data_IF_826303853602
#
_entry.id   IF_826303853602
#
_cell.length_a   1.000
_cell.length_b   1.000
_cell.length_c   1.000
_cell.angle_alpha   90.00
_cell.angle_beta   90.00
_cell.angle_gamma   90.00
#
_symmetry.space_group_name_H-M   'P 1'
#
loop_
_entity.id
_entity.type
_entity.pdbx_description
1 polymer ?
#
# COMPACT_ATOMS: atom_id res chain seq x y z
N UNK A 1 4.82 -18.50 -33.74
CA UNK A 1 5.47 -17.18 -32.75
C UNK A 1 4.46 -17.59 -31.78
N UNK A 2 4.87 -17.84 -30.85
CA UNK A 2 3.74 -17.25 -29.55
C UNK A 2 4.52 -16.67 -28.77
N UNK A 3 3.90 -15.40 -29.02
CA UNK A 3 4.59 -14.11 -27.67
C UNK A 3 3.36 -14.54 -26.65
N UNK A 4 4.26 -14.29 -25.39
CA UNK A 4 3.52 -14.41 -24.21
C UNK A 4 3.17 -13.42 -24.10
N UNK A 5 2.12 -13.45 -22.98
CA UNK A 5 0.81 -12.96 -22.61
C UNK A 5 1.35 -11.58 -22.33
N UNK A 6 1.00 -10.14 -22.71
CA UNK A 6 1.45 -9.26 -21.97
C UNK A 6 1.41 -9.03 -20.49
N UNK A 7 2.25 -9.66 -19.65
CA UNK A 7 2.36 -9.88 -18.42
C UNK A 7 2.28 -8.30 -17.69
N UNK A 8 1.81 -6.99 -18.44
CA UNK A 8 1.77 -6.02 -17.79
C UNK A 8 1.11 -4.91 -18.56
N UNK A 9 0.38 -3.99 -18.35
CA UNK A 9 -0.16 -2.81 -18.92
C UNK A 9 0.31 -1.90 -19.73
N UNK A 10 1.48 -2.84 -20.41
CA UNK A 10 2.56 -1.82 -21.23
C UNK A 10 3.09 -0.21 -21.40
N UNK A 11 2.46 -0.09 -19.84
CA UNK A 11 2.59 1.27 -19.96
C UNK A 11 4.59 1.90 -19.76
N UNK A 12 5.16 3.03 -20.18
CA UNK A 12 6.31 3.24 -20.69
C UNK A 12 7.29 3.75 -19.09
N UNK A 13 8.39 3.77 -19.11
CA UNK A 13 9.01 4.52 -17.54
C UNK A 13 8.74 5.68 -17.37
N UNK A 14 8.31 6.81 -18.32
CA UNK A 14 8.01 7.51 -17.66
C UNK A 14 6.66 7.71 -17.15
N UNK A 15 5.58 6.61 -17.89
CA UNK A 15 4.71 6.97 -16.97
C UNK A 15 4.09 6.30 -15.73
N UNK A 16 5.22 5.87 -15.46
CA UNK A 16 5.36 4.99 -14.01
C UNK A 16 5.85 5.74 -13.15
N UNK A 17 6.98 6.61 -13.55
CA UNK A 17 8.07 7.56 -13.31
C UNK A 17 7.02 8.64 -12.80
N UNK A 18 6.25 9.44 -13.81
CA UNK A 18 5.17 10.41 -13.55
C UNK A 18 4.27 10.17 -12.33
N UNK A 19 3.42 8.73 -12.30
CA UNK A 19 2.66 8.44 -11.61
C UNK A 19 3.71 8.37 -10.41
N UNK A 20 4.60 7.84 -9.91
CA UNK A 20 5.21 8.06 -8.31
C UNK A 20 5.93 9.57 -8.23
N UNK A 21 5.84 9.99 -9.02
CA UNK A 21 6.15 11.75 -9.07
C UNK A 21 4.77 12.27 -8.47
N UNK A 22 3.96 12.22 -8.43
CA UNK A 22 2.20 12.84 -8.17
C UNK A 22 2.33 11.89 -6.90
N UNK A 23 2.43 10.57 -6.79
CA UNK A 23 2.44 9.82 -5.48
C UNK A 23 3.21 10.80 -4.29
N UNK A 24 4.45 10.68 -4.37
CA UNK A 24 5.01 11.44 -3.86
C UNK A 24 5.26 13.04 -3.39
N UNK A 25 4.74 13.55 -4.25
CA UNK A 25 3.89 15.01 -4.57
C UNK A 25 2.32 15.28 -3.66
N UNK A 26 1.86 13.99 -3.30
CA UNK A 26 0.71 14.25 -2.78
C UNK A 26 0.91 13.95 -1.05
N UNK A 27 1.83 13.16 -0.94
CA UNK A 27 2.34 12.35 0.14
C UNK A 27 2.92 13.59 0.96
N UNK A 28 3.65 14.69 0.54
CA UNK A 28 4.61 15.55 0.77
C UNK A 28 3.18 16.25 1.70
N UNK A 29 2.31 16.71 1.18
CA UNK A 29 0.95 17.27 2.03
C UNK A 29 0.35 16.43 2.40
N UNK A 30 -0.08 15.10 2.38
CA UNK A 30 -0.81 14.70 2.79
C UNK A 30 -0.69 14.15 4.53
N UNK A 31 0.95 13.96 4.20
CA UNK A 31 1.10 13.02 5.53
C UNK A 31 1.35 14.19 6.50
N UNK A 32 2.19 15.42 6.07
CA UNK A 32 1.99 16.52 7.52
C UNK A 32 0.88 17.58 8.15
N UNK A 33 0.13 17.48 7.16
CA UNK A 33 -1.12 18.57 7.30
C UNK A 33 -2.54 18.05 6.89
N UNK A 34 -2.40 16.87 6.21
CA UNK A 34 -4.07 16.27 6.56
C UNK A 34 -4.23 15.66 7.13
N UNK A 35 -3.38 14.63 7.27
CA UNK A 35 -3.49 13.12 8.10
C UNK A 35 -3.14 13.88 9.76
N UNK A 36 -2.28 15.05 10.61
CA UNK A 36 -2.95 15.46 12.18
C UNK A 36 -4.21 15.78 12.27
N UNK A 37 -5.08 16.82 11.19
CA UNK A 37 -6.06 17.28 11.17
C UNK A 37 -7.09 16.42 11.61
N UNK A 38 -7.04 15.26 10.21
CA UNK A 38 -8.16 13.92 10.23
C UNK A 38 -8.29 13.16 12.02
N UNK A 39 -6.59 12.85 12.13
CA UNK A 39 -6.32 12.34 13.28
C UNK A 39 -7.04 13.40 14.63
N UNK A 40 -7.24 14.48 14.53
CA UNK A 40 -7.60 15.12 15.74
C UNK A 40 -9.58 15.35 16.25
N UNK A 41 -9.90 15.08 14.09
CA UNK A 41 -11.34 15.19 13.93
C UNK A 41 -11.92 13.88 14.91
N UNK A 42 -11.49 12.88 14.11
CA UNK A 42 -11.74 11.33 14.52
C UNK A 42 -11.39 10.43 15.44
N UNK A 43 -10.10 10.89 15.82
CA UNK A 43 -9.07 10.01 16.65
C UNK A 43 -8.27 8.97 16.15
N UNK A 44 -6.92 8.52 16.56
CA UNK A 44 -6.31 7.36 16.20
C UNK A 44 -6.53 6.16 15.66
N UNK A 45 -7.78 5.77 16.93
CA UNK A 45 -8.12 4.33 16.44
C UNK A 45 -9.01 4.36 15.25
N UNK A 46 -9.85 5.12 15.19
CA UNK A 46 -11.07 5.70 14.19
C UNK A 46 -10.12 5.27 12.73
N UNK A 47 -9.06 5.96 12.84
CA UNK A 47 -8.66 6.85 11.81
C UNK A 47 -7.74 5.25 10.86
N UNK A 48 -6.94 4.64 11.72
CA UNK A 48 -6.59 3.27 11.46
C UNK A 48 -7.83 2.01 10.82
N UNK A 49 -8.93 2.05 11.67
CA UNK A 49 -10.04 1.15 11.38
C UNK A 49 -10.28 1.57 10.15
N UNK A 50 -10.94 2.88 9.90
CA UNK A 50 -10.95 3.63 8.66
C UNK A 50 -10.31 3.53 7.51
N UNK A 51 -8.82 3.33 7.37
CA UNK A 51 -7.89 3.27 6.45
C UNK A 51 -7.71 1.90 6.36
N UNK A 52 -7.88 0.93 7.18
CA UNK A 52 -7.62 -0.50 7.11
C UNK A 52 -9.14 -1.17 6.24
N UNK A 53 -9.88 -0.78 6.36
CA UNK A 53 -11.43 -0.81 5.55
C UNK A 53 -11.09 -0.28 4.31
N UNK A 54 -10.57 0.78 3.72
CA UNK A 54 -10.33 1.32 3.11
C UNK A 54 -9.47 0.46 1.78
N UNK A 55 -8.71 0.17 2.48
CA UNK A 55 -7.32 -1.11 2.11
C UNK A 55 -8.18 -2.27 1.09
N UNK A 56 -9.23 -2.59 1.53
CA UNK A 56 -10.00 -4.00 0.81
C UNK A 56 -10.22 -3.46 -0.38
N UNK A 57 -10.51 -2.45 -1.27
CA UNK A 57 -10.45 -2.10 -2.34
C UNK A 57 -9.26 -2.71 -3.19
N UNK A 58 -8.31 -2.66 -2.71
CA UNK A 58 -6.97 -2.98 -3.43
C UNK A 58 -6.78 -4.33 -3.84
N UNK A 59 -7.67 -5.40 -3.16
CA UNK A 59 -7.66 -6.67 -2.97
C UNK A 59 -8.23 -6.27 -5.31
N UNK A 60 -9.04 -5.52 -5.44
CA UNK A 60 -9.24 -5.44 -7.27
C UNK A 60 -8.28 -4.76 -8.27
N UNK A 61 -6.83 -4.70 -7.32
CA UNK A 61 -5.92 -4.09 -8.41
C UNK A 61 -5.75 -4.95 -10.07
N UNK A 62 -6.07 -5.90 -10.00
CA UNK A 62 -5.89 -6.75 -11.29
C UNK A 62 -6.85 -6.49 -12.21
N UNK A 63 -8.20 -5.97 -11.76
CA UNK A 63 -9.04 -5.72 -12.36
C UNK A 63 -9.33 -5.04 -13.25
N UNK A 64 -8.13 -3.68 -12.89
CA UNK A 64 -7.95 -2.82 -13.76
C UNK A 64 -7.11 -3.08 -15.01
N UNK A 65 -6.64 -4.46 -15.41
CA UNK A 65 -6.41 -4.66 -16.95
C UNK A 65 -7.36 -4.86 -17.69
N UNK A 66 -8.29 -5.44 -17.02
CA UNK A 66 -9.70 -5.69 -17.71
C UNK A 66 -10.47 -4.30 -18.54
N UNK A 67 -10.16 -3.19 -17.64
CA UNK A 67 -10.49 -2.33 -18.47
C UNK A 67 -9.61 -1.44 -20.07
N UNK A 68 -11.01 -0.47 -20.23
CA UNK A 68 -10.01 0.22 -21.52
C UNK A 68 -8.82 0.83 -21.26
N UNK A 69 -7.89 0.57 -21.97
CA UNK A 69 -6.66 1.13 -21.94
C UNK A 69 -6.58 2.61 -21.83
N UNK A 70 -7.76 3.81 -22.21
CA UNK A 70 -7.44 4.88 -22.04
C UNK A 70 -7.88 4.86 -20.22
N UNK A 71 -8.59 4.11 -19.39
CA UNK A 71 -9.34 4.27 -17.83
C UNK A 71 -7.90 3.63 -17.11
N UNK A 72 -7.12 2.94 -17.91
CA UNK A 72 -5.69 2.13 -17.00
C UNK A 72 -4.76 2.97 -15.92
N UNK A 73 -4.42 4.01 -16.83
CA UNK A 73 -3.12 4.73 -16.58
C UNK A 73 -3.71 5.42 -15.21
N UNK A 74 -4.73 6.15 -15.31
CA UNK A 74 -5.53 7.41 -14.52
C UNK A 74 -6.02 6.73 -13.22
N UNK A 75 -6.65 4.99 -13.04
CA UNK A 75 -6.94 4.19 -12.34
C UNK A 75 -5.45 3.62 -11.55
N UNK A 76 -4.55 3.21 -12.40
CA UNK A 76 -3.54 2.37 -11.15
C UNK A 76 -2.78 3.98 -10.83
N UNK A 77 -2.71 5.31 -11.33
CA UNK A 77 -1.94 6.58 -10.92
C UNK A 77 -2.80 6.86 -9.31
N UNK A 78 -4.61 6.74 -9.47
CA UNK A 78 -5.22 7.30 -8.45
C UNK A 78 -5.20 5.99 -7.05
N UNK A 79 -5.12 4.36 -7.72
CA UNK A 79 -4.97 3.58 -6.89
C UNK A 79 -3.45 3.74 -5.96
N UNK A 80 -2.36 4.49 -6.83
CA UNK A 80 -0.97 4.36 -6.08
C UNK A 80 -1.14 5.59 -4.51
N UNK A 81 -1.97 6.50 -4.91
CA UNK A 81 -2.14 8.01 -4.50
C UNK A 81 -2.67 7.11 -3.05
N UNK A 82 -3.89 6.62 -3.65
CA UNK A 82 -4.89 5.84 -2.50
C UNK A 82 -4.13 5.02 -1.35
N UNK A 83 -2.94 4.14 -2.24
CA UNK A 83 -2.48 3.24 -1.20
C UNK A 83 -1.29 4.11 -0.39
N UNK A 84 -0.33 4.80 -0.65
CA UNK A 84 -0.13 5.72 -0.32
C UNK A 84 -0.08 6.85 0.98
N UNK A 85 -1.61 7.35 0.95
CA UNK A 85 -2.49 7.77 1.81
C UNK A 85 -2.84 7.13 2.80
N UNK A 86 -3.58 5.68 2.62
CA UNK A 86 -4.00 4.62 3.51
C UNK A 86 -2.82 4.08 4.51
N UNK A 87 -1.31 3.84 3.70
CA UNK A 87 -0.44 3.16 4.58
C UNK A 87 -0.20 4.51 5.44
N UNK A 88 0.44 5.73 4.81
CA UNK A 88 0.59 6.65 5.39
C UNK A 88 0.18 7.06 6.43
N UNK A 89 -1.19 7.17 6.67
CA UNK A 89 -2.56 7.33 7.73
C UNK A 89 -1.93 6.07 8.91
N UNK A 90 -2.20 4.81 8.35
CA UNK A 90 -1.96 3.68 9.18
C UNK A 90 -0.18 4.10 9.91
N UNK A 91 0.57 4.01 9.24
CA UNK A 91 1.87 4.50 9.73
C UNK A 91 2.08 5.43 10.90
N UNK A 92 1.52 6.63 10.51
CA UNK A 92 1.54 7.65 11.64
C UNK A 92 0.57 7.22 12.57
N UNK A 93 -0.68 6.76 12.44
CA UNK A 93 -1.18 6.24 13.89
C UNK A 93 -0.75 5.22 14.48
N UNK A 94 0.17 4.27 14.29
CA UNK A 94 0.25 3.03 14.94
C UNK A 94 1.82 3.61 15.87
N UNK A 95 2.87 4.63 15.35
CA UNK A 95 3.49 5.52 15.73
C UNK A 95 2.81 5.93 17.02
N UNK A 96 1.56 6.47 16.84
CA UNK A 96 1.35 7.51 17.61
C UNK A 96 0.88 6.81 19.13
N UNK A 97 -0.09 5.51 18.43
CA UNK A 97 -0.40 4.92 19.48
C UNK A 97 0.30 4.15 20.74
N UNK A 98 1.83 3.57 19.85
CA UNK A 98 2.72 3.51 20.89
C UNK A 98 3.72 4.73 21.88
N UNK A 99 3.66 5.90 21.00
CA UNK A 99 4.03 6.69 21.66
C UNK A 99 2.83 7.59 22.74
N UNK A 100 1.37 6.96 22.71
CA UNK A 100 1.04 7.72 23.89
C UNK A 100 0.85 6.44 25.13
N UNK A 101 1.38 4.87 24.99
CA UNK A 101 1.10 4.26 25.71
C UNK A 101 2.27 3.41 26.24
N UNK A 102 3.66 4.51 25.94
CA UNK A 102 4.78 4.41 25.99
C UNK A 102 5.61 5.63 27.35
N UNK A 103 6.50 5.40 27.98
CA UNK A 103 7.08 6.57 28.48
C UNK A 103 8.21 7.40 27.89
N UNK A 104 7.87 8.71 28.53
CA UNK A 104 8.42 10.13 27.59
C UNK A 104 10.39 9.66 27.76
N UNK A 105 10.80 8.70 28.80
CA UNK A 105 12.30 8.45 28.35
C UNK A 105 12.57 7.55 27.72
N UNK A 106 11.89 6.55 27.19
CA UNK A 106 12.14 5.53 26.14
C UNK A 106 11.41 5.77 25.00
N UNK A 107 10.90 6.81 24.21
CA UNK A 107 10.25 6.96 23.01
C UNK A 107 11.03 6.69 21.97
N UNK A 108 12.66 7.23 22.55
CA UNK A 108 13.45 7.45 21.51
C UNK A 108 13.93 6.06 21.07
N UNK A 109 13.97 5.03 22.12
CA UNK A 109 14.62 3.53 21.75
C UNK A 109 13.31 3.09 21.15
N UNK A 110 11.81 3.44 21.60
CA UNK A 110 10.66 2.42 21.30
C UNK A 110 10.46 2.65 20.03
N UNK A 111 10.86 4.28 19.45
CA UNK A 111 10.55 4.45 18.06
C UNK A 111 11.55 3.88 17.28
N UNK A 112 12.49 3.97 17.69
CA UNK A 112 13.96 3.29 16.93
C UNK A 112 13.68 1.62 16.81
N UNK A 113 13.73 0.87 17.63
CA UNK A 113 13.18 -0.21 17.10
C UNK A 113 12.11 -0.48 16.66
N UNK A 114 10.93 0.29 16.52
CA UNK A 114 9.75 0.53 15.59
C UNK A 114 10.28 0.70 13.98
N UNK A 115 10.99 1.76 13.78
CA UNK A 115 12.01 2.35 12.22
C UNK A 115 12.35 1.12 11.79
N UNK A 116 13.37 -0.06 12.71
CA UNK A 116 14.55 -0.93 11.85
C UNK A 116 13.01 -1.63 11.81
N UNK A 117 12.57 -2.40 12.63
CA UNK A 117 11.74 -3.50 12.14
C UNK A 117 10.51 -2.83 10.94
N UNK A 118 10.15 -1.90 10.93
CA UNK A 118 9.59 -1.25 9.78
C UNK A 118 11.06 -1.16 8.43
N UNK A 119 11.89 -0.91 9.18
CA UNK A 119 12.79 -1.11 7.71
C UNK A 119 12.98 -2.87 7.08
N UNK A 120 13.35 -3.20 8.01
CA UNK A 120 13.00 -4.32 7.64
C UNK A 120 11.99 -5.16 6.91
N UNK A 121 10.92 -5.11 7.48
CA UNK A 121 10.11 -5.58 6.34
C UNK A 121 9.51 -4.72 5.31
N UNK A 122 10.48 -3.72 5.20
CA UNK A 122 10.21 -3.11 3.79
C UNK A 122 11.35 -3.41 2.73
N UNK A 123 12.30 -4.00 3.40
CA UNK A 123 13.63 -4.68 2.77
C UNK A 123 13.30 -5.99 2.19
N UNK A 124 11.81 -6.91 3.00
CA UNK A 124 11.89 -8.40 2.74
C UNK A 124 10.54 -8.66 1.78
N UNK A 125 9.70 -7.28 1.85
CA UNK A 125 8.42 -6.91 1.57
C UNK A 125 8.53 -7.08 -0.36
N UNK A 126 9.45 -6.73 -0.90
CA UNK A 126 9.61 -7.27 -2.60
C UNK A 126 10.21 -8.76 -2.71
N UNK A 127 10.82 -8.72 -2.02
CA UNK A 127 11.45 -10.60 -2.22
C UNK A 127 10.53 -11.48 -2.23
N UNK A 128 9.59 -11.35 -1.00
CA UNK A 128 8.44 -12.20 -0.64
C UNK A 128 7.27 -11.85 -1.48
N UNK A 129 6.98 -10.77 -2.01
CA UNK A 129 5.77 -9.99 -3.03
C UNK A 129 5.96 -10.46 -4.31
N UNK A 130 7.71 -10.21 -4.75
CA UNK A 130 7.69 -10.48 -6.06
C UNK A 130 7.74 -12.53 -6.05
N UNK A 131 7.87 -12.93 -5.35
CA UNK A 131 7.59 -14.93 -5.60
C UNK A 131 6.43 -14.92 -5.39
N UNK A 132 5.44 -14.20 -4.65
CA UNK A 132 4.17 -14.50 -4.04
C UNK A 132 3.47 -14.41 -5.93
N UNK A 133 3.67 -13.07 -6.20
CA UNK A 133 3.03 -12.82 -7.38
C UNK A 133 3.49 -13.48 -8.53
N UNK A 134 4.75 -13.97 -8.72
CA UNK A 134 5.22 -15.00 -10.19
C UNK A 134 4.23 -15.82 -10.01
N UNK A 135 4.41 -16.72 -8.42
CA UNK A 135 3.76 -17.70 -8.37
C UNK A 135 2.09 -18.18 -8.51
N UNK A 136 1.01 -16.72 -8.27
CA UNK A 136 0.29 -16.66 -8.68
C UNK A 136 -0.44 -16.31 -10.26
N UNK A 137 0.38 -15.63 -10.58
CA UNK A 137 0.46 -15.41 -12.22
C UNK A 137 0.45 -16.92 -13.08
N UNK A 138 1.33 -17.63 -12.63
CA UNK A 138 1.57 -19.24 -13.16
C UNK A 138 0.35 -20.18 -12.77
N UNK A 139 -0.07 -19.85 -11.52
CA UNK A 139 -0.81 -20.96 -10.88
C UNK A 139 -2.11 -20.74 -12.19
N UNK A 140 -2.63 -22.33 -12.18
CA UNK A 140 -3.71 -21.90 -13.20
C UNK A 140 -5.05 -22.55 -11.90
N UNK A 141 -5.06 -21.73 -11.06
CA UNK A 141 -6.16 -21.82 -9.96
C UNK A 141 -6.93 -21.02 -10.54
N UNK A 142 -8.59 -20.35 -9.92
CA UNK A 142 -9.18 -19.47 -9.68
C UNK A 142 -9.03 -18.74 -8.55
N UNK A 143 -9.97 -17.68 -8.58
CA UNK A 143 -10.41 -16.75 -7.61
C UNK A 143 -10.70 -17.41 -5.98
N UNK A 144 -10.04 -17.36 -5.14
CA UNK A 144 -8.91 -16.35 -4.90
C UNK A 144 -7.18 -16.83 -4.97
N UNK A 145 -7.10 -17.88 -5.62
CA UNK A 145 -5.58 -18.04 -5.29
C UNK A 145 -4.89 -17.66 -7.14
N UNK A 146 -5.45 -17.16 -7.30
CA UNK A 146 -5.08 -16.56 -8.99
C UNK A 146 -4.59 -15.28 -8.30
N UNK A 147 -3.91 -14.33 -9.56
CA UNK A 147 -3.41 -13.39 -9.13
C UNK A 147 -3.92 -11.94 -8.14
N UNK A 148 -4.75 -12.38 -7.90
CA UNK A 148 -5.60 -11.45 -6.40
C UNK A 148 -5.10 -12.11 -5.53
N UNK A 149 -4.34 -13.06 -5.08
CA UNK A 149 -3.63 -13.55 -3.50
C UNK A 149 -3.05 -12.85 -3.38
N UNK A 150 -2.12 -12.11 -4.07
CA UNK A 150 -0.83 -11.16 -3.62
C UNK A 150 -1.61 -10.21 -3.55
N UNK A 151 -2.68 -9.88 -4.00
CA UNK A 151 -3.23 -8.60 -3.75
C UNK A 151 -4.29 -8.84 -2.36
N UNK A 152 -5.17 -9.99 -2.32
CA UNK A 152 -5.37 -9.94 -0.90
C UNK A 152 -4.54 -10.20 0.56
N UNK A 153 -3.59 -11.08 0.05
CA UNK A 153 -2.48 -11.19 1.33
C UNK A 153 -1.85 -9.51 1.30
N UNK A 154 -1.60 -8.68 0.78
CA UNK A 154 -1.43 -7.64 1.12
C UNK A 154 -2.59 -6.31 1.94
N UNK A 155 -3.54 -6.97 1.64
CA UNK A 155 -5.13 -6.17 2.37
C UNK A 155 -5.07 -7.03 3.56
N UNK A 156 -4.23 -8.24 3.66
CA UNK A 156 -4.52 -8.92 5.43
C UNK A 156 -3.45 -8.68 5.80
N UNK A 157 -2.50 -8.33 5.31
CA UNK A 157 -1.36 -7.44 6.19
C UNK A 157 -2.18 -6.18 6.47
N UNK A 158 -2.43 -5.34 5.93
CA UNK A 158 -3.06 -3.79 6.24
C UNK A 158 -4.17 -3.97 6.91
N UNK A 159 -4.64 -5.28 7.55
CA UNK A 159 -5.69 -4.89 7.83
C UNK A 159 -5.33 -5.63 10.28
N UNK A 160 -4.14 -5.96 9.80
CA UNK A 160 -3.45 -7.02 10.72
C UNK A 160 -2.93 -5.45 11.50
N UNK A 161 -2.57 -4.47 10.78
CA UNK A 161 -1.68 -3.06 11.74
C UNK A 161 -3.06 -3.11 12.08
#
# INVERSE_FOLDING_TARGET
>A
SMQPPPTGLAFSTEDVGTASAIRGGFLLIFGPFLVPKFQQLVGTSRMIIFASCCSVFFAFIPDIARMPSTLQWPLVTLVMIGMAGIGNAQFIGTVLSVNESAPRDQLGAINGVGQSAAALARTLAPLVGAELFSWSMESNFNFPFDIHLTFLLSVGVAIAD
#
